data_IF_021515888180
#
_entry.id   IF_021515888180
#
_cell.length_a   1.000
_cell.length_b   1.000
_cell.length_c   1.000
_cell.angle_alpha   90.00
_cell.angle_beta   90.00
_cell.angle_gamma   90.00
#
_symmetry.space_group_name_H-M   'P 1'
#
loop_
_entity.id
_entity.type
_entity.pdbx_description
1 polymer ?
#
# COMPACT_ATOMS: atom_id res chain seq x y z
N UNK A 1 -7.56 26.74 -0.18
CA UNK A 1 -6.78 25.45 0.17
C UNK A 1 -5.28 25.15 -0.11
N UNK A 2 -4.31 25.14 0.82
CA UNK A 2 -2.73 25.52 0.78
C UNK A 2 -2.56 24.65 -0.52
N UNK A 3 -1.61 24.96 -1.26
CA UNK A 3 -0.34 24.43 -1.62
C UNK A 3 -0.09 23.09 -1.24
N UNK A 4 0.16 22.53 -0.13
CA UNK A 4 0.53 21.92 0.14
C UNK A 4 -0.74 20.34 0.40
N UNK A 5 -1.96 20.89 1.02
CA UNK A 5 -2.81 20.07 0.91
C UNK A 5 -3.54 19.45 -0.55
N UNK A 6 -3.31 20.41 -1.61
CA UNK A 6 -3.55 20.05 -2.92
C UNK A 6 -2.33 19.14 -3.37
N UNK A 7 -1.06 19.12 -3.24
CA UNK A 7 0.00 18.36 -3.42
C UNK A 7 -0.16 17.01 -2.76
N UNK A 8 -0.55 16.82 -1.47
CA UNK A 8 -1.07 15.49 -0.63
C UNK A 8 -2.06 14.48 -0.94
N UNK A 9 -3.14 15.80 -1.40
CA UNK A 9 -4.46 14.94 -2.42
C UNK A 9 -4.12 14.49 -3.44
N UNK A 10 -3.11 14.83 -4.24
CA UNK A 10 -2.81 14.05 -5.48
C UNK A 10 -2.00 12.78 -5.50
N UNK A 11 -0.61 13.70 -4.67
CA UNK A 11 0.09 12.02 -3.89
C UNK A 11 -0.07 11.02 -3.23
N UNK A 12 -1.31 11.07 -2.75
CA UNK A 12 -2.57 10.31 -1.91
C UNK A 12 -2.88 9.10 -2.60
N UNK A 13 -3.61 9.05 -3.75
CA UNK A 13 -4.41 8.24 -4.82
C UNK A 13 -2.76 7.55 -5.28
N UNK A 14 -1.80 8.30 -6.09
CA UNK A 14 -0.33 7.95 -6.64
C UNK A 14 0.18 6.98 -5.73
N UNK A 15 0.62 7.30 -4.51
CA UNK A 15 1.27 6.17 -3.46
C UNK A 15 0.53 5.02 -3.02
N UNK A 16 -0.84 4.98 -2.91
CA UNK A 16 -1.46 4.11 -3.06
C UNK A 16 -1.40 2.85 -3.92
N UNK A 17 -1.48 3.87 -5.17
CA UNK A 17 -0.76 2.81 -6.27
C UNK A 17 0.67 2.71 -6.86
N UNK A 18 1.69 3.30 -6.08
CA UNK A 18 2.49 2.55 -5.72
C UNK A 18 2.69 1.30 -4.64
N UNK A 19 2.05 1.41 -3.67
CA UNK A 19 1.81 0.17 -2.79
C UNK A 19 1.03 -1.22 -3.76
N UNK A 20 0.13 -0.81 -4.82
CA UNK A 20 -0.52 -2.28 -5.60
C UNK A 20 0.54 -2.16 -6.56
N UNK A 21 1.65 -1.52 -6.99
CA UNK A 21 2.74 -1.81 -7.45
C UNK A 21 3.82 -2.82 -6.97
N UNK A 22 4.00 -2.32 -5.84
CA UNK A 22 4.99 -3.15 -5.73
C UNK A 22 4.37 -4.52 -5.17
N UNK A 23 3.20 -4.81 -4.74
CA UNK A 23 2.72 -6.09 -4.50
C UNK A 23 2.56 -6.91 -5.61
N UNK A 24 2.13 -6.46 -6.57
CA UNK A 24 2.48 -6.90 -8.00
C UNK A 24 3.16 -7.80 -8.58
N UNK A 25 4.94 -6.77 -8.00
CA UNK A 25 5.76 -7.26 -8.61
C UNK A 25 6.46 -8.38 -7.33
N UNK A 26 6.23 -8.06 -6.51
CA UNK A 26 6.05 -9.21 -5.36
C UNK A 26 5.44 -10.77 -5.23
N UNK A 27 4.04 -10.89 -5.81
CA UNK A 27 3.41 -11.76 -6.34
C UNK A 27 3.94 -12.29 -7.60
N UNK A 28 4.82 -11.63 -8.55
CA UNK A 28 5.26 -11.88 -9.67
C UNK A 28 6.91 -12.82 -9.37
N UNK A 29 7.61 -12.02 -8.36
CA UNK A 29 8.47 -12.66 -8.34
C UNK A 29 8.55 -14.35 -7.39
N UNK A 30 7.41 -13.59 -6.41
CA UNK A 30 7.40 -15.16 -5.61
C UNK A 30 6.73 -16.59 -6.20
N UNK A 31 6.06 -16.09 -7.81
CA UNK A 31 6.02 -17.06 -8.98
C UNK A 31 6.95 -17.28 -9.51
N UNK A 32 7.64 -16.81 -9.58
CA UNK A 32 8.96 -17.05 -10.43
C UNK A 32 9.83 -18.24 -9.39
N UNK A 33 10.39 -17.79 -8.48
CA UNK A 33 10.64 -19.07 -7.47
C UNK A 33 10.25 -19.97 -7.13
N UNK A 34 8.78 -20.26 -7.27
CA UNK A 34 7.79 -21.32 -7.39
C UNK A 34 8.08 -22.41 -8.55
N UNK A 35 8.09 -21.08 -9.78
CA UNK A 35 8.91 -21.74 -11.19
C UNK A 35 10.66 -22.20 -10.89
N UNK A 36 11.29 -22.36 -10.15
CA UNK A 36 12.49 -22.45 -9.96
C UNK A 36 13.35 -21.34 -10.04
N UNK A 37 13.26 -20.46 -10.04
CA UNK A 37 14.29 -18.87 -10.10
C UNK A 37 14.87 -18.77 -8.82
N UNK A 38 15.82 -19.33 -8.11
CA UNK A 38 15.93 -19.22 -7.13
C UNK A 38 16.54 -17.69 -6.43
N UNK A 39 16.82 -16.97 -7.49
CA UNK A 39 17.18 -15.69 -7.09
C UNK A 39 16.56 -14.54 -7.28
N UNK A 40 15.08 -14.58 -7.38
CA UNK A 40 13.85 -14.04 -7.52
C UNK A 40 13.61 -13.81 -6.05
N UNK A 41 13.69 -14.80 -5.07
CA UNK A 41 13.67 -14.91 -3.67
C UNK A 41 13.95 -13.41 -2.61
N UNK A 42 15.82 -12.79 -3.22
CA UNK A 42 15.70 -11.95 -2.97
C UNK A 42 15.63 -10.83 -3.10
N UNK A 43 15.15 -10.92 -4.52
CA UNK A 43 14.96 -9.86 -4.96
C UNK A 43 13.22 -9.35 -4.73
N UNK A 44 12.52 -10.44 -4.51
CA UNK A 44 10.89 -10.39 -3.83
C UNK A 44 11.26 -9.70 -2.00
N UNK A 45 12.50 -10.34 -1.82
CA UNK A 45 12.81 -9.50 0.31
C UNK A 45 12.95 -8.07 -0.15
N UNK A 46 13.94 -7.88 -1.11
CA UNK A 46 14.02 -5.99 -1.30
C UNK A 46 12.85 -5.29 -2.18
N UNK A 47 12.22 -5.82 -2.44
CA UNK A 47 10.69 -5.12 -3.12
C UNK A 47 9.82 -4.86 -1.58
N UNK A 48 9.82 -6.37 -0.80
CA UNK A 48 9.26 -6.30 0.34
C UNK A 48 9.41 -4.71 1.09
N UNK A 49 10.97 -4.84 1.26
CA UNK A 49 11.33 -3.72 2.00
C UNK A 49 10.70 -2.21 1.27
N UNK A 50 10.43 -1.95 0.40
CA UNK A 50 9.98 -0.62 -0.29
C UNK A 50 8.21 -0.45 0.17
N UNK A 51 7.71 -1.39 0.41
CA UNK A 51 6.39 -1.56 0.98
C UNK A 51 5.79 -0.43 2.43
N UNK A 52 6.74 -0.38 3.37
CA UNK A 52 6.72 0.23 4.36
C UNK A 52 6.83 1.80 4.39
N UNK A 53 7.42 2.33 3.45
CA UNK A 53 7.97 3.48 2.97
C UNK A 53 6.82 3.74 2.37
N UNK A 54 6.39 3.48 1.58
CA UNK A 54 5.21 3.48 0.55
C UNK A 54 4.01 3.78 1.33
N UNK A 55 3.32 2.51 2.07
CA UNK A 55 2.69 2.57 2.79
C UNK A 55 2.46 3.60 3.83
N UNK A 56 3.99 4.12 4.66
CA UNK A 56 3.60 5.51 5.43
C UNK A 56 3.48 6.83 4.56
N UNK A 57 3.68 6.74 3.54
CA UNK A 57 3.65 8.23 2.48
C UNK A 57 2.20 7.97 2.33
N UNK A 58 1.38 6.61 2.02
CA UNK A 58 -0.07 7.04 1.87
C UNK A 58 -0.63 7.57 3.20
N UNK A 59 0.09 7.28 4.18
CA UNK A 59 -0.71 7.63 5.45
C UNK A 59 -0.29 8.80 5.59
N UNK A 60 0.86 9.62 5.49
CA UNK A 60 1.08 10.90 5.65
C UNK A 60 0.23 12.00 4.49
N UNK A 61 0.26 11.86 3.54
CA UNK A 61 -0.74 12.30 2.47
C UNK A 61 -1.97 12.40 3.18
N UNK A 62 -2.55 11.11 3.54
CA UNK A 62 -3.87 11.25 4.12
C UNK A 62 -3.84 12.07 5.13
N UNK A 63 -3.38 11.98 6.60
CA UNK A 63 -3.52 13.20 7.45
C UNK A 63 -3.35 14.48 6.58
N UNK A 64 -2.02 14.87 5.76
CA UNK A 64 -2.05 16.41 5.57
C UNK A 64 -2.88 16.40 4.53
N UNK A 65 -3.42 15.90 3.53
CA UNK A 65 -4.38 16.50 2.50
C UNK A 65 -6.05 16.21 2.78
N UNK A 66 -6.24 15.50 3.80
CA UNK A 66 -7.50 14.92 4.04
C UNK A 66 -7.34 15.42 5.97
N UNK A 67 -6.64 16.00 6.27
CA UNK A 67 -7.42 16.62 7.73
C UNK A 67 -8.55 16.74 8.07
N UNK A 68 -9.01 15.95 9.15
CA UNK A 68 -10.20 15.80 10.17
C UNK A 68 -11.09 14.83 9.27
N UNK A 69 -10.90 14.48 7.93
CA UNK A 69 -11.53 13.65 7.60
C UNK A 69 -11.12 11.57 7.93
N UNK A 70 -11.71 11.85 9.44
CA UNK A 70 -10.80 10.55 9.80
C UNK A 70 -11.17 9.04 9.00
N UNK A 71 -12.42 8.90 8.48
CA UNK A 71 -12.43 7.89 7.66
C UNK A 71 -11.29 7.52 6.47
N UNK A 72 -10.74 8.84 5.77
CA UNK A 72 -9.65 8.22 4.56
C UNK A 72 -8.54 7.78 5.92
N UNK A 73 -8.07 8.91 7.01
CA UNK A 73 -6.60 8.77 7.68
C UNK A 73 -7.17 7.37 8.15
N UNK A 74 -8.27 6.71 8.72
CA UNK A 74 -8.36 5.86 9.28
C UNK A 74 -8.13 4.27 8.15
N UNK A 75 -7.74 4.59 6.88
CA UNK A 75 -8.18 3.55 5.94
C UNK A 75 -6.80 3.71 5.84
N UNK A 76 -5.86 4.80 5.48
CA UNK A 76 -4.28 4.48 5.17
C UNK A 76 -3.52 4.00 6.51
N UNK A 77 -4.18 4.42 7.58
CA UNK A 77 -3.74 3.78 9.06
C UNK A 77 -3.78 2.32 8.77
N UNK A 78 -4.93 1.92 8.38
CA UNK A 78 -5.26 0.58 8.54
C UNK A 78 -4.03 -0.26 7.57
N UNK A 79 -4.29 0.24 6.24
CA UNK A 79 -3.19 -0.01 5.26
C UNK A 79 -1.70 -0.41 6.06
N UNK A 80 -1.35 0.69 6.73
CA UNK A 80 0.17 0.78 7.28
C UNK A 80 -0.33 -0.21 8.31
N UNK A 81 -1.20 -0.97 9.38
CA UNK A 81 -0.61 -1.70 10.19
C UNK A 81 -0.80 -3.02 9.56
N UNK A 82 -1.70 -3.14 8.43
CA UNK A 82 -1.93 -4.24 7.78
C UNK A 82 -0.17 -4.40 7.37
N UNK A 83 0.14 -3.65 6.35
CA UNK A 83 1.78 -4.11 5.75
C UNK A 83 3.05 -4.10 6.70
N UNK A 84 2.57 -3.54 8.21
CA UNK A 84 3.36 -3.83 9.43
C UNK A 84 3.29 -5.72 9.89
N UNK A 85 2.34 -5.87 10.23
CA UNK A 85 1.85 -7.11 10.35
C UNK A 85 2.45 -8.26 9.30
N UNK A 86 1.75 -8.17 7.85
CA UNK A 86 2.62 -8.58 6.79
C UNK A 86 4.04 -8.57 7.04
N UNK A 87 4.25 -8.12 7.48
CA UNK A 87 6.11 -8.19 7.23
C UNK A 87 6.39 -9.03 8.93
N UNK A 88 5.78 -8.90 10.02
CA UNK A 88 5.68 -8.96 11.02
C UNK A 88 5.81 -11.21 10.98
N UNK A 89 4.48 -10.93 9.79
CA UNK A 89 4.54 -12.15 9.93
C UNK A 89 5.38 -13.30 8.74
N UNK A 90 6.57 -12.33 7.83
CA UNK A 90 7.11 -12.97 7.06
C UNK A 90 8.76 -13.36 7.79
N UNK A 91 8.91 -12.63 8.73
CA UNK A 91 9.95 -12.12 9.07
C UNK A 91 10.11 -12.66 10.70
N UNK A 92 9.31 -11.76 11.45
CA UNK A 92 9.60 -11.71 13.12
C UNK A 92 8.43 -12.97 13.68
N UNK A 93 7.68 -13.58 13.37
CA UNK A 93 6.48 -14.14 14.11
C UNK A 93 6.66 -16.12 13.93
N UNK A 94 7.72 -16.10 13.34
CA UNK A 94 8.00 -17.47 12.90
C UNK A 94 8.19 -17.91 11.13
N UNK A 95 8.97 -18.87 10.93
CA UNK A 95 9.26 -19.24 9.26
C UNK A 95 8.39 -20.49 9.51
N UNK A 96 7.19 -20.66 9.65
CA UNK A 96 6.34 -21.78 9.44
C UNK A 96 5.24 -21.81 8.34
N UNK A 97 5.31 -22.79 7.72
CA UNK A 97 4.04 -22.60 6.98
C UNK A 97 2.43 -22.08 6.69
N UNK A 98 2.40 -21.88 8.28
CA UNK A 98 0.98 -21.34 8.87
C UNK A 98 1.18 -19.60 8.55
N UNK A 99 2.39 -19.31 9.15
CA UNK A 99 2.74 -17.88 9.16
C UNK A 99 2.73 -17.08 8.11
N UNK A 100 3.74 -17.93 6.84
CA UNK A 100 3.71 -17.42 5.33
C UNK A 100 2.57 -17.72 4.63
N UNK A 101 0.80 -18.04 5.24
CA UNK A 101 0.49 -18.46 4.51
C UNK A 101 -0.29 -16.98 4.84
N UNK A 102 -0.56 -16.19 6.04
CA UNK A 102 -1.08 -15.16 6.74
C UNK A 102 -0.38 -14.12 6.21
N UNK A 103 0.73 -13.89 5.80
CA UNK A 103 1.33 -13.51 4.93
C UNK A 103 1.28 -12.68 3.73
N UNK A 104 0.57 -13.86 2.98
CA UNK A 104 0.13 -13.99 1.77
C UNK A 104 -1.25 -13.27 1.79
N UNK A 105 -2.37 -13.99 2.58
CA UNK A 105 -3.63 -13.67 3.06
C UNK A 105 -3.61 -12.20 3.00
N UNK A 106 -2.73 -11.57 3.41
CA UNK A 106 -2.53 -10.42 4.10
C UNK A 106 -2.38 -9.59 2.91
N UNK A 107 -1.23 -9.40 2.17
CA UNK A 107 -1.11 -9.20 0.88
C UNK A 107 -2.59 -8.76 -0.11
N UNK A 108 -3.65 -9.46 -0.19
CA UNK A 108 -5.23 -9.18 -0.75
C UNK A 108 -5.37 -8.51 -0.40
N UNK A 109 -5.46 -8.29 1.24
CA UNK A 109 -6.58 -7.08 1.94
C UNK A 109 -5.23 -5.98 2.01
N UNK A 110 -4.24 -5.87 1.96
CA UNK A 110 -3.65 -4.75 1.65
C UNK A 110 -3.74 -4.08 -0.03
N UNK A 111 -3.92 -5.16 -1.05
CA UNK A 111 -4.57 -4.91 -2.32
C UNK A 111 -5.82 -3.96 -2.60
N UNK A 112 -6.71 -4.82 -1.49
CA UNK A 112 -8.53 -4.40 -1.42
C UNK A 112 -8.31 -2.81 -0.70
N UNK A 113 -7.34 -2.45 0.38
CA UNK A 113 -7.45 -1.42 1.18
C UNK A 113 -6.73 -0.05 0.21
N UNK A 114 -5.20 -0.86 -0.67
CA UNK A 114 -5.41 0.54 -1.39
C UNK A 114 -5.70 0.53 -2.57
N UNK A 115 -6.60 -0.27 -3.08
CA UNK A 115 -7.29 0.26 -4.39
C UNK A 115 -8.14 0.63 -4.41
N UNK A 116 -9.33 0.67 -2.90
CA UNK A 116 -10.11 1.47 -2.27
C UNK A 116 -9.52 3.13 -2.03
N UNK A 117 -8.85 3.42 -1.57
CA UNK A 117 -7.74 4.73 -1.52
C UNK A 117 -7.28 5.16 -2.73
N UNK A 118 -7.10 4.18 -3.69
CA UNK A 118 -6.24 5.09 -4.87
C UNK A 118 -7.94 5.31 -5.57
N UNK A 119 -8.63 4.11 -5.75
CA UNK A 119 -10.16 4.88 -6.39
C UNK A 119 -10.62 6.12 -6.05
N UNK A 120 -10.96 5.99 -4.56
CA UNK A 120 -11.89 7.40 -3.85
C UNK A 120 -10.73 8.47 -4.32
N UNK A 121 -9.46 8.50 -3.60
CA UNK A 121 -8.51 9.37 -3.94
C UNK A 121 -9.23 10.28 -4.96
N UNK A 122 -8.38 9.59 -6.40
CA UNK A 122 -8.96 9.75 -8.03
C UNK A 122 -10.26 10.69 -7.86
N UNK A 123 -11.61 9.89 -7.61
CA UNK A 123 -12.82 10.42 -7.49
C UNK A 123 -12.69 11.72 -6.96
N UNK A 124 -12.20 12.34 -5.20
CA UNK A 124 -12.12 12.95 -4.99
C UNK A 124 -11.18 14.50 -5.61
N UNK A 125 -9.79 14.14 -6.84
CA UNK A 125 -9.27 14.77 -7.52
C UNK A 125 -9.87 15.44 -9.00
N UNK A 126 -10.52 14.26 -9.59
CA UNK A 126 -11.87 14.56 -10.35
C UNK A 126 -12.72 15.53 -10.37
N UNK A 127 -13.63 14.69 -9.39
CA UNK A 127 -15.12 16.01 -8.87
C UNK A 127 -14.67 17.47 -8.21
N UNK A 128 -13.58 17.86 -7.95
CA UNK A 128 -13.21 18.81 -7.78
C UNK A 128 -12.78 19.81 -8.69
N UNK A 129 -12.28 19.31 -9.89
CA UNK A 129 -12.41 20.08 -11.65
C UNK A 129 -13.13 20.21 -12.26
N UNK A 130 -14.35 19.39 -12.01
CA UNK A 130 -16.18 19.73 -12.87
C UNK A 130 -16.89 20.90 -11.94
N UNK A 131 -16.60 20.82 -10.79
CA UNK A 131 -17.02 22.17 -9.94
C UNK A 131 -16.50 23.47 -10.60
N UNK A 132 -15.66 23.63 -10.83
CA UNK A 132 -14.32 24.75 -10.47
C UNK A 132 -13.94 25.50 -12.57
N UNK A 133 -15.60 24.90 -13.79
CA UNK A 133 -15.02 25.52 -14.77
C UNK A 133 -16.94 25.78 -14.65
#
# INVERSE_FOLDING_TARGET
MSGLVRIARVLHPLAALGVLLVVAIQVYLISKVMFGDANALSTHKSMGDLAPPVEFLVFVTAAVGYWRNWHRIGLAALLLLTGFFQISFAENLGNTPGTHALHGMLAIVVVVIAGQIARDGWRSAMGARTTAA
#
